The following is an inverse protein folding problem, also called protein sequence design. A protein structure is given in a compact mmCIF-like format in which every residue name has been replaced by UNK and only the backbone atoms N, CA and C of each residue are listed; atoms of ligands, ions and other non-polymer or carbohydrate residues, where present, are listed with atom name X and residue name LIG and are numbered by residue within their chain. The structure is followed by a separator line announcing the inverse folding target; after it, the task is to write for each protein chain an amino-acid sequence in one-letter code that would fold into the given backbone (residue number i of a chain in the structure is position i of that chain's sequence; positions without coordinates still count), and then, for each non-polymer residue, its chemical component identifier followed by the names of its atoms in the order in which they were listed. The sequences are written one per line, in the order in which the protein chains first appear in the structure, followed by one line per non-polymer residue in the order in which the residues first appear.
data_IF_981400327287
#
_entry.id   IF_981400327287
#
_cell.length_a   1.000
_cell.length_b   1.000
_cell.length_c   1.000
_cell.angle_alpha   90.00
_cell.angle_beta   90.00
_cell.angle_gamma   90.00
#
_symmetry.space_group_name_H-M   'P 1'
#
loop_
_entity.id
_entity.type
_entity.pdbx_description
1 polymer ?
#
# COMPACT_ATOMS: atom_id res chain seq x y z
N UNK A 1 36.67 22.79 22.71
CA UNK A 1 36.70 21.67 21.58
C UNK A 1 35.59 22.60 20.62
N UNK A 2 36.14 22.51 19.19
CA UNK A 2 35.49 23.24 18.26
C UNK A 2 34.64 22.17 17.77
N UNK A 3 33.28 22.69 17.85
CA UNK A 3 32.21 21.59 17.48
C UNK A 3 32.00 21.92 16.03
N UNK A 4 32.07 20.63 15.24
CA UNK A 4 31.16 20.69 14.24
C UNK A 4 30.09 21.35 13.25
N UNK A 5 30.34 22.12 12.39
CA UNK A 5 29.63 22.95 12.03
C UNK A 5 28.85 21.91 11.05
N UNK A 6 27.43 21.50 10.91
CA UNK A 6 26.50 20.75 9.90
C UNK A 6 25.54 21.67 9.29
N UNK A 7 24.96 21.49 8.31
CA UNK A 7 23.58 21.83 7.51
C UNK A 7 22.66 20.65 7.85
N UNK A 8 21.30 21.24 7.20
CA UNK A 8 20.14 20.89 7.50
C UNK A 8 20.64 19.05 7.00
N UNK A 9 21.12 18.71 6.05
CA UNK A 9 21.06 17.80 6.05
C UNK A 9 22.95 17.18 5.38
N UNK A 10 23.31 15.79 5.99
CA UNK A 10 24.47 15.30 5.87
C UNK A 10 24.94 14.12 5.42
N UNK A 11 25.74 13.69 5.09
CA UNK A 11 26.74 12.42 4.75
C UNK A 11 27.57 11.93 6.15
N UNK A 12 27.09 10.87 6.46
CA UNK A 12 28.15 10.51 7.93
C UNK A 12 28.27 8.97 7.66
N UNK A 13 29.08 8.37 8.49
CA UNK A 13 29.42 6.77 8.53
C UNK A 13 28.97 6.02 9.78
N UNK A 14 29.29 4.89 10.05
CA UNK A 14 28.75 4.13 11.18
C UNK A 14 29.48 3.11 10.85
N UNK A 15 31.26 3.09 11.37
CA UNK A 15 32.29 1.90 10.93
C UNK A 15 31.79 0.27 11.25
N UNK A 16 31.26 0.65 13.03
CA UNK A 16 30.81 -0.48 13.85
C UNK A 16 29.68 -1.55 12.82
N UNK A 17 28.95 -0.69 12.36
CA UNK A 17 27.94 -1.48 11.41
C UNK A 17 28.34 -1.86 9.61
N UNK A 18 29.50 -1.46 9.85
CA UNK A 18 29.97 -1.91 8.61
C UNK A 18 28.92 -0.01 7.45
N UNK A 19 29.06 0.39 7.78
CA UNK A 19 27.94 1.56 6.50
C UNK A 19 28.93 2.53 6.20
N UNK A 20 29.73 2.60 5.47
CA UNK A 20 30.77 3.51 4.76
C UNK A 20 30.02 4.89 4.57
N UNK A 21 28.79 4.96 4.22
CA UNK A 21 28.19 6.98 4.11
C UNK A 21 26.74 6.44 4.07
N UNK A 22 25.94 7.50 4.87
CA UNK A 22 24.30 7.73 5.04
C UNK A 22 23.85 8.53 4.52
N UNK A 23 23.40 9.14 4.38
CA UNK A 23 21.94 10.46 4.08
C UNK A 23 21.58 10.61 5.73
N UNK A 24 21.76 11.48 6.38
CA UNK A 24 21.16 11.88 7.58
C UNK A 24 20.79 13.23 7.71
N UNK A 25 19.38 13.24 7.56
CA UNK A 25 18.95 14.78 8.33
C UNK A 25 19.01 15.31 9.89
N UNK A 26 19.67 16.07 9.92
CA UNK A 26 19.43 17.04 10.99
C UNK A 26 18.19 17.23 11.95
N UNK A 27 18.49 16.82 12.87
CA UNK A 27 16.41 17.31 13.54
C UNK A 27 17.35 17.39 14.77
N UNK A 28 17.56 19.05 15.26
CA UNK A 28 17.39 18.94 16.84
C UNK A 28 16.14 18.87 17.24
N UNK A 29 14.94 18.84 17.20
CA UNK A 29 13.61 18.24 17.11
C UNK A 29 13.39 17.13 17.97
N UNK A 30 14.24 15.98 17.63
CA UNK A 30 15.07 14.94 17.54
C UNK A 30 15.35 14.67 18.86
N UNK A 31 14.72 13.78 19.81
CA UNK A 31 15.58 13.51 21.03
C UNK A 31 16.39 12.64 20.86
N UNK A 32 16.15 11.68 20.42
CA UNK A 32 16.85 10.27 20.21
C UNK A 32 17.11 10.01 18.45
N UNK A 33 18.04 9.87 18.14
CA UNK A 33 18.82 9.39 16.96
C UNK A 33 18.26 7.89 15.99
N UNK A 34 18.04 8.23 15.21
CA UNK A 34 16.99 7.16 14.39
C UNK A 34 17.80 6.84 13.15
N UNK A 35 17.49 5.26 12.80
CA UNK A 35 18.21 3.98 11.99
C UNK A 35 17.29 3.48 11.07
N UNK A 36 17.38 3.44 9.91
CA UNK A 36 16.37 2.90 9.58
C UNK A 36 16.81 1.32 8.94
N UNK A 37 16.53 0.08 9.77
CA UNK A 37 16.35 -0.68 9.19
C UNK A 37 15.20 -1.53 9.20
N UNK A 38 15.75 -2.63 8.61
CA UNK A 38 14.43 -4.04 8.26
C UNK A 38 14.94 -5.06 8.77
N UNK A 39 14.39 -6.35 8.94
CA UNK A 39 14.03 -7.70 9.09
C UNK A 39 15.48 -7.77 10.39
N UNK A 40 14.29 -6.78 11.54
CA UNK A 40 15.11 -6.53 12.70
C UNK A 40 14.79 -7.54 13.53
N UNK A 41 15.78 -8.26 13.88
CA UNK A 41 15.35 -9.69 14.86
C UNK A 41 16.67 -10.11 16.06
N UNK A 42 16.10 -9.61 17.23
CA UNK A 42 16.90 -10.00 18.89
C UNK A 42 17.32 -11.60 18.54
N UNK A 43 18.82 -11.80 18.98
CA UNK A 43 19.08 -13.07 18.82
C UNK A 43 20.18 -13.38 20.32
N UNK A 44 20.47 -14.24 20.82
CA UNK A 44 21.55 -14.30 21.83
C UNK A 44 23.01 -14.69 20.81
N UNK A 45 23.62 -13.87 21.45
CA UNK A 45 25.13 -14.47 21.21
C UNK A 45 26.04 -14.36 22.19
N UNK A 46 26.81 -15.76 22.31
CA UNK A 46 27.79 -15.66 23.71
C UNK A 46 27.19 -15.51 24.60
N UNK A 47 25.78 -15.73 25.08
CA UNK A 47 25.05 -15.10 26.50
C UNK A 47 24.94 -13.64 26.60
N UNK A 48 24.95 -13.02 25.61
CA UNK A 48 24.80 -11.60 25.59
C UNK A 48 23.38 -11.23 24.29
N UNK A 49 22.39 -10.27 24.57
CA UNK A 49 21.55 -10.03 23.70
C UNK A 49 22.12 -8.90 22.69
N UNK A 50 21.51 -9.45 21.22
CA UNK A 50 22.02 -9.32 20.06
C UNK A 50 20.87 -8.58 19.59
N UNK A 51 21.09 -7.57 18.34
CA UNK A 51 20.15 -7.60 17.43
C UNK A 51 20.37 -7.76 15.86
N UNK A 52 20.30 -8.67 15.07
CA UNK A 52 20.59 -8.50 13.80
C UNK A 52 19.72 -7.79 12.88
N UNK A 53 19.97 -6.89 12.13
CA UNK A 53 18.93 -6.17 11.06
C UNK A 53 19.84 -5.68 10.09
N UNK A 54 19.04 -5.33 8.44
CA UNK A 54 19.14 -5.33 7.35
C UNK A 54 19.23 -3.71 7.57
N UNK A 55 20.15 -2.84 6.93
CA UNK A 55 20.15 -1.44 5.97
C UNK A 55 20.18 -1.11 5.05
N UNK A 56 18.94 -0.96 4.30
CA UNK A 56 19.40 0.23 3.01
C UNK A 56 20.01 1.65 3.16
N UNK A 57 21.39 1.66 2.77
CA UNK A 57 21.83 3.49 3.03
C UNK A 57 21.47 4.34 2.20
N UNK A 58 21.53 4.06 0.91
CA UNK A 58 21.43 4.82 -0.37
C UNK A 58 19.25 5.25 -0.53
N UNK A 59 19.46 6.50 -0.18
CA UNK A 59 17.64 6.87 -0.33
C UNK A 59 17.04 6.24 -2.04
N UNK A 60 16.39 6.07 -1.59
CA UNK A 60 15.46 4.94 -2.75
C UNK A 60 16.12 3.97 -3.61
N UNK A 61 16.82 3.51 -3.18
CA UNK A 61 17.75 2.13 -3.88
C UNK A 61 17.06 1.03 -2.29
N UNK A 62 16.81 -0.04 -2.47
CA UNK A 62 16.07 -1.47 -1.55
C UNK A 62 17.41 -2.38 -2.35
N UNK A 63 17.74 -2.21 -2.88
CA UNK A 63 18.73 -3.21 -3.71
C UNK A 63 20.36 -3.25 -2.81
N UNK A 64 21.10 -2.34 -2.62
CA UNK A 64 21.86 -2.07 -1.59
C UNK A 64 21.95 -2.62 0.07
N UNK A 65 22.19 -3.57 0.52
CA UNK A 65 22.10 -3.98 1.51
C UNK A 65 23.16 -4.50 2.62
N UNK A 66 23.38 -3.87 3.43
CA UNK A 66 23.88 -3.99 4.90
C UNK A 66 23.59 -4.48 5.62
N UNK A 67 24.15 -6.01 5.81
CA UNK A 67 23.68 -6.69 6.99
C UNK A 67 24.44 -6.30 8.51
N UNK A 68 24.10 -5.83 9.49
CA UNK A 68 24.37 -5.68 10.51
C UNK A 68 24.06 -6.44 11.90
N UNK A 69 24.54 -6.52 12.81
CA UNK A 69 24.98 -7.34 14.20
C UNK A 69 25.32 -6.10 15.20
N UNK A 70 24.71 -6.07 15.74
CA UNK A 70 25.42 -4.96 17.04
C UNK A 70 24.50 -5.55 18.46
N UNK A 71 25.52 -5.46 19.69
CA UNK A 71 24.61 -5.42 21.02
C UNK A 71 23.79 -4.57 21.01
N UNK A 72 22.18 -5.52 21.64
CA UNK A 72 21.27 -4.65 22.23
C UNK A 72 21.43 -4.06 23.82
N UNK A 73 21.56 -2.97 24.09
CA UNK A 73 21.59 -1.93 24.93
C UNK A 73 20.79 -1.82 25.89
N UNK A 74 18.86 -1.38 25.08
CA UNK A 74 17.94 -1.17 25.45
C UNK A 74 17.00 -0.95 24.75
N UNK A 75 15.39 -1.03 25.12
CA UNK A 75 14.33 -0.81 24.36
C UNK A 75 13.55 0.18 24.81
N UNK A 76 13.05 1.55 23.88
CA UNK A 76 12.50 2.51 24.27
C UNK A 76 11.06 2.74 23.74
N UNK A 77 10.44 3.07 24.62
CA UNK A 77 9.08 3.69 23.88
C UNK A 77 9.61 4.83 22.99
N UNK A 78 9.36 4.87 21.80
CA UNK A 78 9.57 6.42 20.80
C UNK A 78 7.61 6.95 20.27
N UNK A 79 7.86 8.46 20.82
CA UNK A 79 6.77 8.81 20.28
C UNK A 79 7.10 9.50 19.37
N UNK A 80 5.90 9.95 17.84
CA UNK A 80 6.29 10.48 16.65
C UNK A 80 5.67 11.62 17.07
N UNK A 81 5.87 12.12 16.16
CA UNK A 81 5.22 13.71 16.09
C UNK A 81 3.74 13.74 16.32
N UNK A 82 3.29 12.58 15.04
CA UNK A 82 1.92 12.28 15.04
C UNK A 82 1.61 11.49 16.06
N UNK A 83 1.98 11.21 17.26
CA UNK A 83 1.30 10.71 18.46
C UNK A 83 1.28 8.98 18.70
N UNK A 84 1.73 8.20 17.41
CA UNK A 84 2.43 7.33 17.47
C UNK A 84 3.23 6.78 18.20
N UNK A 85 3.06 5.51 19.42
CA UNK A 85 4.47 5.29 20.45
C UNK A 85 4.64 4.08 19.50
N UNK A 86 5.85 3.57 19.15
CA UNK A 86 6.43 2.53 19.06
C UNK A 86 7.93 2.25 19.73
N UNK A 87 7.71 0.88 20.18
CA UNK A 87 8.80 0.28 20.82
C UNK A 87 10.00 0.01 20.19
N UNK A 88 11.11 0.25 20.31
CA UNK A 88 12.37 0.05 19.26
C UNK A 88 13.49 -0.60 20.00
N UNK A 89 14.39 -1.30 19.30
CA UNK A 89 15.45 -1.86 19.58
C UNK A 89 16.57 -0.38 19.67
N UNK A 90 17.55 -0.70 20.83
CA UNK A 90 18.71 0.62 20.91
C UNK A 90 20.10 0.08 20.78
N UNK A 91 20.71 0.88 20.09
CA UNK A 91 21.74 -0.05 19.95
C UNK A 91 23.15 1.07 20.00
N UNK A 92 24.17 1.09 20.64
CA UNK A 92 25.37 2.11 20.39
C UNK A 92 26.38 1.61 19.15
N UNK A 93 26.93 2.54 18.65
CA UNK A 93 27.41 2.66 17.42
C UNK A 93 28.60 3.67 16.98
N UNK A 94 29.98 4.11 16.83
CA UNK A 94 30.49 5.09 16.36
C UNK A 94 29.79 5.91 15.31
N UNK A 95 29.58 7.30 15.82
CA UNK A 95 29.30 8.15 14.57
C UNK A 95 30.71 8.78 14.18
N UNK A 96 30.71 8.58 12.73
CA UNK A 96 31.89 9.44 12.08
C UNK A 96 31.21 10.68 11.27
N UNK A 97 31.31 11.55 11.58
CA UNK A 97 31.06 13.08 10.78
C UNK A 97 31.81 14.33 10.50
N UNK A 98 32.41 14.42 9.41
CA UNK A 98 33.20 15.05 8.89
C UNK A 98 34.58 14.41 9.58
N UNK A 99 35.70 15.40 10.19
CA UNK A 99 36.54 14.71 10.90
C UNK A 99 36.04 14.47 12.37
N UNK A 100 35.13 14.54 13.09
CA UNK A 100 34.89 13.72 14.27
C UNK A 100 34.15 12.37 13.95
N UNK A 101 34.45 11.86 15.30
CA UNK A 101 33.92 10.54 16.02
C UNK A 101 33.66 10.33 17.36
N UNK A 102 32.50 10.27 17.47
CA UNK A 102 32.24 9.51 18.99
C UNK A 102 31.11 8.19 19.05
N UNK A 103 31.02 7.31 19.82
CA UNK A 103 29.45 7.08 20.40
C UNK A 103 28.10 7.67 20.75
N UNK A 104 27.46 6.75 19.52
CA UNK A 104 25.87 8.04 19.93
C UNK A 104 24.83 6.40 19.81
N UNK A 105 23.71 6.47 20.39
CA UNK A 105 22.67 6.06 20.65
C UNK A 105 21.80 6.01 19.52
N UNK A 106 21.34 4.81 19.04
CA UNK A 106 20.68 4.84 17.67
C UNK A 106 19.21 3.64 17.52
N UNK A 107 17.95 4.34 17.61
CA UNK A 107 16.96 3.67 17.41
C UNK A 107 16.80 2.83 16.37
N UNK A 108 16.78 1.47 16.03
CA UNK A 108 15.95 0.75 15.09
C UNK A 108 15.10 1.11 14.67
N UNK A 109 14.73 1.81 13.34
CA UNK A 109 12.73 1.40 12.95
C UNK A 109 13.02 1.02 11.83
N UNK A 110 11.65 0.86 11.29
CA UNK A 110 11.47 0.74 10.05
C UNK A 110 10.83 2.41 9.30
N UNK A 111 11.75 3.39 8.64
CA UNK A 111 11.16 4.15 8.16
C UNK A 111 11.37 4.52 6.79
N UNK A 112 11.05 3.60 6.03
CA UNK A 112 10.47 3.09 4.66
C UNK A 112 9.69 4.43 3.81
N UNK A 113 8.50 4.54 4.71
CA UNK A 113 7.80 5.65 4.52
C UNK A 113 8.00 7.08 5.17
N UNK A 114 9.21 7.82 5.25
CA UNK A 114 10.03 8.89 5.81
C UNK A 114 11.05 8.65 5.01
N UNK A 115 10.85 9.96 4.54
CA UNK A 115 11.98 10.69 3.15
C UNK A 115 13.41 10.38 3.77
N UNK A 116 14.00 10.11 5.12
CA UNK A 116 15.56 9.51 5.39
C UNK A 116 15.43 8.44 6.03
N UNK A 117 16.81 8.03 5.65
CA UNK A 117 17.43 6.55 5.90
C UNK A 117 17.57 7.03 7.55
N UNK A 118 18.01 8.01 8.08
CA UNK A 118 18.63 7.69 9.23
C UNK A 118 17.94 9.72 9.84
N UNK A 119 18.35 9.73 11.09
CA UNK A 119 17.85 11.36 11.48
C UNK A 119 18.81 11.27 13.08
N UNK A 120 19.73 12.21 12.72
CA UNK A 120 20.99 12.60 13.92
C UNK A 120 20.03 13.93 14.77
N UNK A 121 19.72 13.26 16.22
CA UNK A 121 18.97 13.68 17.21
C UNK A 121 19.69 14.56 18.00
N UNK A 122 18.78 15.13 19.02
CA UNK A 122 20.22 16.18 19.79
C UNK A 122 20.94 15.57 20.41
N UNK A 123 20.33 14.37 21.27
CA UNK A 123 21.51 13.15 21.87
C UNK A 123 22.61 13.49 21.61
N UNK A 124 22.61 12.84 20.08
CA UNK A 124 23.90 12.54 19.43
C UNK A 124 24.55 14.01 19.03
N UNK A 125 23.98 14.98 19.11
CA UNK A 125 24.97 16.51 18.81
C UNK A 125 24.90 17.17 20.01
N UNK A 126 24.73 16.91 21.14
CA UNK A 126 24.70 17.79 22.65
C UNK A 126 25.97 17.87 22.86
N UNK A 127 26.39 19.34 23.14
CA UNK A 127 27.98 19.61 23.33
C UNK A 127 28.95 19.62 22.14
N UNK A 128 28.70 18.55 21.04
CA UNK A 128 29.51 18.28 19.78
C UNK A 128 29.24 19.19 18.40
N UNK A 129 28.37 19.60 18.06
CA UNK A 129 27.65 19.88 17.15
C UNK A 129 26.89 21.42 16.81
N UNK A 130 26.96 22.30 16.05
CA UNK A 130 26.51 23.37 16.04
C UNK A 130 25.60 23.09 14.18
N UNK A 131 24.42 23.83 14.14
CA UNK A 131 23.39 23.40 13.08
C UNK A 131 23.34 24.90 12.50
N UNK A 132 23.93 24.66 11.35
CA UNK A 132 23.09 26.08 9.95
C UNK A 132 22.13 25.55 9.32
N UNK A 133 21.13 25.79 9.83
CA UNK A 133 19.40 25.44 8.83
C UNK A 133 19.75 26.11 7.60
N UNK A 134 20.37 26.82 6.88
CA UNK A 134 20.17 27.19 5.39
C UNK A 134 20.78 26.58 4.51
N UNK A 135 22.27 26.11 5.41
CA UNK A 135 22.79 25.01 4.07
C UNK A 135 22.64 23.35 4.40
N UNK A 136 23.18 22.74 3.58
CA UNK A 136 23.06 21.46 3.22
C UNK A 136 24.34 20.93 2.68
N UNK A 137 24.85 19.73 3.49
CA UNK A 137 26.42 18.95 3.05
C UNK A 137 27.75 19.90 2.84
N UNK A 138 27.22 20.53 4.47
CA UNK A 138 28.72 21.49 5.05
C UNK A 138 29.78 20.16 4.98
N UNK A 139 29.58 19.27 4.89
CA UNK A 139 30.82 18.10 5.07
C UNK A 139 31.22 17.78 3.90
N UNK A 140 30.97 17.88 2.76
CA UNK A 140 30.85 17.09 1.45
C UNK A 140 29.86 16.31 1.43
N UNK A 141 29.76 15.96 -0.02
CA UNK A 141 28.45 15.31 -0.33
C UNK A 141 28.82 13.99 -1.50
N UNK A 142 28.76 12.52 -0.98
CA UNK A 142 29.88 11.81 -2.21
C UNK A 142 28.24 11.89 -3.54
N UNK A 143 29.32 11.56 -4.90
CA UNK A 143 28.54 11.66 -6.43
C UNK A 143 27.67 10.37 -6.10
N UNK A 144 26.82 10.40 -7.34
CA UNK A 144 26.15 9.28 -7.69
C UNK A 144 27.10 7.99 -8.27
N UNK A 145 28.11 8.11 -8.88
CA UNK A 145 29.31 6.94 -9.00
C UNK A 145 29.89 6.36 -7.77
N UNK A 146 30.58 7.70 -7.16
CA UNK A 146 31.07 7.26 -5.80
C UNK A 146 30.17 6.18 -5.12
N UNK A 147 28.99 6.83 -4.80
CA UNK A 147 28.04 6.10 -3.85
C UNK A 147 27.69 4.09 -4.74
N UNK A 148 27.63 4.20 -5.88
CA UNK A 148 28.06 3.02 -6.53
C UNK A 148 29.25 2.32 -6.30
N UNK A 149 30.25 2.72 -6.56
CA UNK A 149 31.49 2.46 -5.95
C UNK A 149 31.81 1.63 -4.68
N UNK A 150 31.30 2.68 -3.54
CA UNK A 150 31.52 2.37 -2.19
C UNK A 150 30.93 1.26 -1.96
N UNK A 151 29.25 0.74 -2.50
CA UNK A 151 28.30 -0.45 -2.24
C UNK A 151 28.40 -1.35 -3.53
N UNK A 152 29.37 -1.38 -4.14
CA UNK A 152 29.11 -2.04 -5.44
C UNK A 152 29.49 -3.87 -4.85
N UNK A 153 29.86 -4.15 -3.76
CA UNK A 153 29.94 -6.01 -3.06
C UNK A 153 28.39 -5.47 -2.17
N UNK A 154 27.49 -4.89 -1.96
CA UNK A 154 26.18 -4.64 -1.48
C UNK A 154 25.09 -4.82 -2.08
N UNK A 155 25.22 -5.28 -3.14
CA UNK A 155 24.00 -5.55 -3.94
C UNK A 155 23.91 -6.74 -4.37
N UNK A 156 22.99 -7.25 -3.78
CA UNK A 156 22.31 -8.89 -4.02
C UNK A 156 21.39 -8.56 -5.71
N UNK A 157 22.41 -9.81 -6.31
CA UNK A 157 21.59 -10.51 -7.28
C UNK A 157 19.78 -10.92 -7.24
N UNK A 158 19.16 -10.29 -7.75
CA UNK A 158 17.67 -10.91 -7.61
C UNK A 158 17.92 -12.67 -7.31
N UNK A 159 17.25 -13.20 -6.25
CA UNK A 159 17.19 -14.26 -6.11
C UNK A 159 15.99 -15.04 -5.80
N UNK A 160 14.91 -14.40 -5.99
CA UNK A 160 13.82 -14.57 -5.49
C UNK A 160 12.69 -14.65 -7.25
N UNK A 161 11.26 -14.95 -6.98
CA UNK A 161 10.48 -14.95 -7.95
C UNK A 161 10.81 -13.36 -9.16
N UNK A 162 10.46 -13.28 -10.34
CA UNK A 162 10.68 -12.60 -11.23
C UNK A 162 8.76 -12.41 -11.47
N UNK A 163 9.02 -11.09 -10.79
CA UNK A 163 7.41 -10.43 -10.44
C UNK A 163 7.17 -8.89 -11.34
N UNK A 164 6.33 -9.29 -12.02
CA UNK A 164 5.82 -8.33 -12.92
C UNK A 164 4.26 -7.20 -12.76
N UNK A 165 4.69 -5.92 -12.58
CA UNK A 165 3.70 -4.78 -11.82
C UNK A 165 2.87 -4.20 -13.23
N UNK A 166 1.34 -5.03 -13.35
CA UNK A 166 1.10 -4.03 -14.35
C UNK A 166 0.02 -3.14 -14.08
N UNK A 167 0.40 -1.93 -14.61
CA UNK A 167 -0.34 -0.83 -14.03
C UNK A 167 -0.07 0.18 -14.84
N UNK A 168 -0.47 1.41 -14.77
CA UNK A 168 -0.70 2.87 -16.21
C UNK A 168 0.41 3.90 -15.61
N UNK A 169 1.07 4.15 -14.41
CA UNK A 169 1.84 4.94 -13.93
C UNK A 169 2.68 4.53 -12.44
N UNK A 170 3.96 4.30 -13.19
CA UNK A 170 4.87 4.43 -11.75
C UNK A 170 4.84 5.02 -10.60
N UNK A 171 4.85 6.36 -10.97
CA UNK A 171 5.02 7.34 -10.10
C UNK A 171 3.84 7.43 -9.05
N UNK A 172 2.99 6.79 -8.59
CA UNK A 172 1.98 6.47 -7.56
C UNK A 172 2.81 5.93 -6.51
N UNK A 173 2.36 6.43 -5.40
CA UNK A 173 2.81 5.69 -3.97
C UNK A 173 2.83 3.98 -4.01
N UNK A 174 1.28 3.61 -4.19
CA UNK A 174 1.23 2.34 -4.44
C UNK A 174 2.22 1.36 -5.15
N UNK A 175 1.84 1.98 -6.28
CA UNK A 175 3.33 1.11 -7.19
C UNK A 175 4.61 1.37 -6.91
N UNK A 176 5.33 2.10 -6.68
CA UNK A 176 6.48 2.29 -6.36
C UNK A 176 6.59 1.35 -4.80
N UNK A 177 5.76 1.63 -3.79
CA UNK A 177 5.80 0.41 -2.68
C UNK A 177 5.46 -1.04 -3.03
N UNK A 178 5.13 -1.38 -3.76
CA UNK A 178 4.63 -2.97 -4.42
C UNK A 178 5.93 -3.52 -5.06
N UNK A 179 7.13 -2.12 -5.62
CA UNK A 179 8.13 -2.16 -6.57
C UNK A 179 8.98 -2.23 -5.45
N UNK A 180 9.49 -1.95 -4.41
CA UNK A 180 9.96 -1.44 -3.06
C UNK A 180 9.88 -2.69 -2.54
N UNK A 181 8.74 -3.42 -2.23
CA UNK A 181 8.34 -4.21 -1.09
C UNK A 181 8.85 -5.62 -1.87
N UNK A 182 8.69 -6.01 -3.08
CA UNK A 182 9.33 -6.67 -3.80
C UNK A 182 10.78 -6.71 -3.93
N UNK A 183 11.63 -5.72 -4.06
CA UNK A 183 13.32 -6.03 -4.46
C UNK A 183 13.50 -6.64 -2.71
N UNK A 184 12.90 -5.32 -1.88
CA UNK A 184 13.28 -5.81 -0.64
C UNK A 184 13.33 -7.45 0.46
N UNK A 185 12.43 -8.27 -0.89
CA UNK A 185 12.15 -9.57 -0.25
C UNK A 185 12.86 -10.14 -1.43
N UNK A 186 14.27 -9.56 -2.18
CA UNK A 186 14.96 -10.44 -2.87
C UNK A 186 14.06 -10.68 -4.38
N UNK A 187 13.11 -10.28 -4.92
CA UNK A 187 12.09 -10.56 -6.27
C UNK A 187 13.34 -9.83 -7.43
N UNK A 188 12.83 -10.19 -8.33
CA UNK A 188 13.03 -9.36 -9.90
C UNK A 188 12.13 -8.25 -10.15
N UNK A 189 11.60 -7.07 -9.76
CA UNK A 189 10.45 -6.63 -9.79
C UNK A 189 10.86 -5.80 -11.35
N UNK A 190 9.33 -6.04 -12.45
CA UNK A 190 9.48 -5.71 -13.37
C UNK A 190 8.13 -4.87 -13.85
N UNK A 191 8.55 -2.95 -13.61
CA UNK A 191 7.28 -2.64 -13.78
C UNK A 191 6.87 -2.45 -15.53
N UNK A 192 5.40 -2.92 -15.61
CA UNK A 192 4.85 -3.00 -16.80
C UNK A 192 3.76 -2.04 -17.14
N UNK A 193 3.92 -1.62 -18.26
CA UNK A 193 3.08 -0.26 -18.83
C UNK A 193 1.80 -1.27 -19.37
N UNK A 194 0.65 -1.10 -18.94
CA UNK A 194 -0.29 -1.50 -19.39
C UNK A 194 -1.01 -1.12 -21.20
N UNK A 195 -0.37 0.00 -21.60
CA UNK A 195 -0.65 0.46 -22.97
C UNK A 195 0.70 0.20 -23.67
N UNK A 196 1.96 -0.37 -23.12
CA UNK A 196 2.92 -0.65 -23.74
C UNK A 196 3.20 -2.20 -23.89
N UNK A 197 2.06 -2.94 -23.78
CA UNK A 197 2.04 -4.27 -23.96
C UNK A 197 0.66 -4.55 -24.92
N UNK A 198 1.26 -5.77 -25.58
CA UNK A 198 0.14 -6.07 -26.82
C UNK A 198 0.22 -7.79 -26.86
N UNK A 199 -0.79 -8.34 -27.82
CA UNK A 199 -0.53 -9.72 -27.33
C UNK A 199 -0.85 -10.18 -28.61
N UNK A 200 -0.04 -11.77 -28.76
CA UNK A 200 0.27 -12.38 -29.70
C UNK A 200 -0.63 -13.99 -29.72
N UNK A 201 -1.82 -13.11 -30.27
CA UNK A 201 -2.68 -14.96 -29.80
C UNK A 201 -2.35 -15.94 -31.18
N UNK A 202 -1.82 -16.87 -30.59
CA UNK A 202 -1.34 -18.14 -31.38
C UNK A 202 -1.31 -19.57 -30.70
N UNK A 203 -2.26 -20.56 -31.74
CA UNK A 203 -2.33 -21.97 -30.64
C UNK A 203 -1.24 -22.77 -30.32
N UNK A 204 0.09 -22.40 -30.88
CA UNK A 204 1.07 -23.17 -30.53
C UNK A 204 2.29 -22.32 -29.54
N UNK A 205 2.56 -20.79 -29.82
CA UNK A 205 3.44 -19.81 -28.96
C UNK A 205 2.69 -18.78 -28.92
N UNK A 206 1.61 -18.86 -27.74
CA UNK A 206 0.93 -17.40 -27.39
C UNK A 206 2.11 -16.42 -26.65
N UNK A 207 2.26 -15.64 -27.00
CA UNK A 207 3.01 -14.28 -26.57
C UNK A 207 3.05 -12.93 -26.23
N UNK A 208 3.27 -12.27 -24.85
CA UNK A 208 2.91 -11.00 -24.49
C UNK A 208 4.48 -10.37 -24.48
N UNK A 209 3.87 -8.71 -25.50
CA UNK A 209 4.72 -8.40 -26.26
C UNK A 209 5.10 -6.86 -25.23
N UNK A 210 6.28 -6.22 -25.22
CA UNK A 210 6.28 -5.04 -25.00
C UNK A 210 7.00 -4.40 -25.70
N UNK A 211 6.36 -2.85 -25.84
CA UNK A 211 7.09 -1.46 -26.65
C UNK A 211 8.23 -1.55 -27.33
N UNK A 212 8.79 -1.88 -28.21
CA UNK A 212 10.30 -1.96 -28.54
C UNK A 212 10.46 -3.76 -29.28
N UNK A 213 9.40 -4.47 -28.93
CA UNK A 213 9.40 -6.04 -29.71
C UNK A 213 9.95 -7.01 -28.23
N UNK A 214 9.70 -6.21 -27.07
CA UNK A 214 10.89 -7.34 -26.19
C UNK A 214 9.43 -8.37 -26.02
N UNK A 215 9.89 -9.86 -25.80
CA UNK A 215 8.87 -10.64 -25.15
C UNK A 215 8.92 -10.84 -23.89
N UNK A 216 7.59 -10.79 -23.21
CA UNK A 216 7.41 -10.76 -21.68
C UNK A 216 7.54 -12.24 -21.59
N UNK A 217 8.46 -13.49 -21.37
CA UNK A 217 8.52 -14.28 -20.67
C UNK A 217 9.41 -14.50 -19.62
N UNK A 218 9.16 -15.55 -19.15
CA UNK A 218 9.37 -15.86 -17.60
C UNK A 218 9.21 -15.04 -16.68
N UNK A 219 7.81 -14.67 -16.19
CA UNK A 219 7.29 -13.94 -15.27
C UNK A 219 6.85 -15.23 -14.43
N UNK A 220 7.14 -15.29 -12.87
CA UNK A 220 6.53 -16.34 -11.84
C UNK A 220 4.84 -15.48 -11.72
N UNK A 221 4.74 -14.45 -11.44
CA UNK A 221 3.87 -13.44 -10.85
C UNK A 221 3.39 -12.20 -11.68
N UNK A 222 2.17 -12.16 -11.67
CA UNK A 222 1.68 -10.23 -11.88
C UNK A 222 0.83 -9.94 -10.86
N UNK A 223 1.33 -8.59 -10.61
CA UNK A 223 0.16 -7.71 -9.81
C UNK A 223 -0.50 -6.55 -10.46
N UNK A 224 -1.70 -7.13 -11.08
CA UNK A 224 -2.56 -6.38 -11.88
C UNK A 224 -3.21 -4.87 -10.72
N UNK A 225 -2.60 -3.93 -11.20
CA UNK A 225 -3.06 -2.76 -10.72
C UNK A 225 -3.65 -1.32 -12.03
N UNK A 226 -5.12 -2.37 -12.46
CA UNK A 226 -5.60 -1.79 -13.67
C UNK A 226 -6.88 -0.48 -12.67
N UNK A 227 -6.62 0.37 -13.45
CA UNK A 227 -7.65 1.57 -13.72
C UNK A 227 -8.89 1.17 -14.02
N UNK A 228 -9.89 1.58 -13.66
CA UNK A 228 -11.47 1.43 -14.03
C UNK A 228 -11.38 1.77 -15.87
N UNK A 229 -10.93 2.78 -15.81
CA UNK A 229 -10.69 3.80 -17.68
C UNK A 229 -9.77 2.58 -18.43
N UNK A 230 -8.91 1.60 -17.83
CA UNK A 230 -8.40 0.77 -18.87
C UNK A 230 -8.72 -0.34 -18.62
N UNK A 231 -9.87 -1.14 -17.39
CA UNK A 231 -10.49 -2.29 -17.45
C UNK A 231 -10.06 -3.39 -18.14
N UNK A 232 -11.05 -2.95 -19.57
CA UNK A 232 -11.15 -4.13 -20.52
C UNK A 232 -9.70 -4.50 -20.98
N UNK A 233 -8.87 -3.70 -21.01
CA UNK A 233 -7.47 -4.10 -21.93
C UNK A 233 -6.94 -4.93 -21.08
N UNK A 234 -6.64 -3.94 -19.68
CA UNK A 234 -5.89 -4.24 -18.49
C UNK A 234 -6.29 -6.03 -18.06
N UNK A 235 -7.54 -6.00 -18.26
CA UNK A 235 -8.17 -7.47 -17.88
C UNK A 235 -7.49 -8.62 -18.90
N UNK A 236 -7.80 -7.89 -20.35
CA UNK A 236 -7.22 -9.11 -21.51
C UNK A 236 -5.92 -9.62 -21.16
N UNK A 237 -4.69 -8.64 -20.64
CA UNK A 237 -3.92 -8.83 -20.54
C UNK A 237 -3.37 -9.73 -19.46
N UNK A 238 -4.02 -9.41 -18.59
CA UNK A 238 -4.05 -10.17 -17.30
C UNK A 238 -4.16 -11.54 -17.63
N UNK A 239 -5.31 -11.82 -18.22
CA UNK A 239 -5.69 -13.09 -19.13
C UNK A 239 -5.12 -13.87 -19.51
N UNK A 240 -4.12 -13.02 -20.08
CA UNK A 240 -3.35 -13.61 -21.09
C UNK A 240 -1.78 -14.02 -20.57
N UNK A 241 -1.74 -13.59 -19.49
CA UNK A 241 -0.42 -13.70 -18.80
C UNK A 241 -0.81 -15.36 -17.67
N UNK A 242 -2.51 -15.16 -17.51
CA UNK A 242 -2.85 -16.18 -17.02
C UNK A 242 -2.91 -18.00 -17.38
N UNK A 243 -3.27 -17.35 -18.62
CA UNK A 243 -3.10 -18.77 -20.03
C UNK A 243 -1.50 -18.84 -20.33
N UNK A 244 -0.56 -17.84 -19.36
CA UNK A 244 0.81 -18.77 -19.75
C UNK A 244 1.23 -19.10 -18.25
N UNK A 245 0.28 -19.73 -17.90
CA UNK A 245 0.32 -19.84 -16.39
C UNK A 245 1.14 -19.20 -15.36
N UNK A 246 1.04 -17.62 -15.38
CA UNK A 246 1.74 -17.23 -14.78
C UNK A 246 0.80 -16.51 -13.59
N UNK A 247 0.75 -17.05 -12.29
CA UNK A 247 0.27 -16.41 -11.31
C UNK A 247 -0.04 -14.92 -10.91
N UNK A 248 -1.41 -14.66 -11.18
CA UNK A 248 -2.39 -13.26 -11.03
C UNK A 248 -3.02 -12.56 -9.60
N UNK A 249 -2.38 -11.78 -9.24
CA UNK A 249 -2.81 -11.54 -7.95
C UNK A 249 -3.19 -9.68 -8.13
N UNK A 250 -4.58 -9.60 -8.55
CA UNK A 250 -5.55 -10.61 -8.43
C UNK A 250 -5.91 -11.17 -9.60
N UNK A 251 -6.61 -11.72 -9.90
CA UNK A 251 -7.19 -12.64 -11.31
C UNK A 251 -8.15 -11.68 -12.16
N UNK A 252 -8.20 -12.10 -13.88
CA UNK A 252 -8.65 -11.25 -14.40
C UNK A 252 -9.89 -11.03 -14.54
N UNK A 253 -10.61 -12.22 -13.95
CA UNK A 253 -11.81 -12.78 -13.48
C UNK A 253 -12.45 -11.84 -12.01
N UNK A 254 -12.15 -11.87 -11.04
CA UNK A 254 -12.17 -11.20 -9.76
C UNK A 254 -12.25 -10.13 -10.07
N UNK A 255 -11.17 -9.44 -10.92
CA UNK A 255 -10.87 -8.37 -11.32
C UNK A 255 -12.37 -7.44 -12.04
N UNK A 256 -12.85 -8.14 -12.74
CA UNK A 256 -14.06 -8.10 -13.79
C UNK A 256 -15.04 -7.96 -12.98
N UNK A 257 -15.29 -9.06 -11.56
CA UNK A 257 -16.21 -9.58 -10.97
C UNK A 257 -16.58 -7.76 -9.73
N UNK A 258 -15.25 -7.32 -9.65
CA UNK A 258 -15.38 -6.29 -8.76
C UNK A 258 -15.76 -5.18 -9.66
N UNK A 259 -15.89 -4.66 -10.74
CA UNK A 259 -15.44 -3.60 -11.79
C UNK A 259 -17.23 -3.42 -12.04
N UNK A 260 -17.37 -4.86 -11.82
CA UNK A 260 -19.37 -4.18 -12.03
C UNK A 260 -20.25 -4.15 -10.42
N UNK A 261 -20.45 -2.74 -10.27
CA UNK A 261 -20.81 -2.61 -9.18
C UNK A 261 -22.60 -3.16 -9.04
N UNK A 262 -23.06 -3.63 -10.17
CA UNK A 262 -24.26 -4.38 -9.76
C UNK A 262 -24.45 -6.02 -9.73
N UNK A 263 -23.64 -6.37 -10.53
CA UNK A 263 -23.03 -7.78 -10.34
C UNK A 263 -22.29 -8.15 -8.79
N UNK A 264 -21.27 -7.39 -8.39
CA UNK A 264 -20.63 -7.29 -6.89
C UNK A 264 -21.92 -7.19 -5.73
N UNK A 265 -22.77 -6.34 -6.09
CA UNK A 265 -23.82 -6.18 -4.55
C UNK A 265 -24.53 -7.24 -4.98
N UNK A 266 -24.85 -8.06 -5.84
CA UNK A 266 -25.60 -9.80 -6.27
C UNK A 266 -25.43 -10.68 -5.67
N UNK A 267 -23.30 -10.87 -5.85
CA UNK A 267 -22.93 -11.66 -5.68
C UNK A 267 -22.82 -11.73 -4.11
N UNK A 268 -22.31 -10.77 -3.66
CA UNK A 268 -22.36 -10.39 -1.55
C UNK A 268 -23.78 -10.37 -1.07
N UNK A 269 -24.58 -10.27 -1.78
CA UNK A 269 -26.17 -10.39 -1.29
C UNK A 269 -26.39 -12.25 -1.32
N UNK A 270 -26.06 -12.76 -2.28
CA UNK A 270 -26.22 -14.18 -2.49
C UNK A 270 -25.46 -15.18 -1.53
N UNK A 271 -24.36 -14.48 -1.36
CA UNK A 271 -23.57 -15.09 -0.28
C UNK A 271 -23.74 -14.80 1.18
N UNK A 272 -24.80 -13.97 1.40
CA UNK A 272 -25.58 -13.14 2.50
C UNK A 272 -24.59 -12.72 3.03
N UNK A 273 -23.98 -11.47 2.91
CA UNK A 273 -23.79 -10.22 3.28
C UNK A 273 -24.64 -8.96 3.75
N UNK A 274 -24.67 -8.64 4.28
CA UNK A 274 -25.66 -7.42 4.38
C UNK A 274 -25.27 -6.24 2.90
N UNK A 275 -25.80 -5.91 2.75
CA UNK A 275 -25.55 -4.42 1.99
C UNK A 275 -26.91 -3.58 1.89
N UNK A 276 -26.62 -1.95 1.99
CA UNK A 276 -27.50 -1.22 2.01
C UNK A 276 -28.67 -1.45 1.45
N UNK A 277 -29.84 -1.26 1.44
CA UNK A 277 -31.04 -1.45 0.47
C UNK A 277 -31.24 -0.89 -0.74
N UNK A 278 -30.66 -1.29 -2.02
CA UNK A 278 -30.22 -0.79 -3.03
C UNK A 278 -31.30 -1.36 -4.01
N UNK A 279 -31.96 -0.03 -5.00
CA UNK A 279 -32.76 -0.36 -6.03
C UNK A 279 -31.33 -0.31 -6.98
N UNK A 280 -31.86 -0.83 -8.52
CA UNK A 280 -31.00 -0.88 -9.84
C UNK A 280 -32.38 -0.32 -11.02
N UNK A 281 -31.99 0.70 -12.12
CA UNK A 281 -32.72 0.94 -13.09
C UNK A 281 -31.84 1.51 -13.94
N UNK A 282 -32.32 0.93 -15.19
CA UNK A 282 -31.68 1.59 -16.33
C UNK A 282 -32.45 2.90 -17.01
N UNK A 283 -34.17 3.06 -17.17
CA UNK A 283 -34.64 3.54 -17.37
C UNK A 283 -36.04 3.31 -16.77
N UNK A 284 -36.09 3.62 -15.42
CA UNK A 284 -37.35 3.57 -14.95
C UNK A 284 -38.86 4.50 -15.14
N UNK A 285 -40.07 3.86 -15.72
CA UNK A 285 -40.94 4.80 -16.07
C UNK A 285 -41.17 5.79 -14.65
N UNK A 286 -41.28 4.75 -13.36
CA UNK A 286 -41.98 4.68 -12.46
C UNK A 286 -40.70 5.41 -11.37
N UNK A 287 -40.19 6.54 -11.54
CA UNK A 287 -39.02 7.17 -10.76
C UNK A 287 -39.69 6.90 -9.29
N UNK A 288 -40.81 7.16 -8.80
CA UNK A 288 -41.51 7.14 -7.01
C UNK A 288 -41.61 6.17 -6.71
N UNK A 289 -41.75 4.81 -7.64
CA UNK A 289 -41.53 3.44 -7.11
C UNK A 289 -40.22 3.22 -6.80
N UNK A 290 -39.46 3.30 -7.65
CA UNK A 290 -37.46 3.30 -7.41
C UNK A 290 -37.56 4.31 -5.89
N UNK A 291 -37.38 5.02 -6.00
CA UNK A 291 -37.56 5.65 -4.18
C UNK A 291 -38.32 5.01 -3.40
N UNK A 292 -39.64 4.56 -3.37
CA UNK A 292 -39.88 3.59 -2.02
C UNK A 292 -39.88 2.27 -2.08
N UNK A 293 -39.11 1.47 -3.51
CA UNK A 293 -38.04 0.48 -3.11
C UNK A 293 -37.21 0.48 -1.88
N UNK A 294 -36.05 2.01 -2.03
CA UNK A 294 -35.61 1.90 -1.11
C UNK A 294 -35.53 2.69 0.17
N UNK A 295 -37.13 2.85 0.92
CA UNK A 295 -37.21 3.20 1.56
C UNK A 295 -37.52 4.85 1.76
N UNK A 296 -37.08 5.21 0.11
CA UNK A 296 -37.60 7.09 0.75
C UNK A 296 -36.37 7.66 0.93
N UNK A 297 -36.22 9.41 0.69
CA UNK A 297 -35.27 10.05 1.00
C UNK A 297 -34.96 10.38 2.38
N UNK A 298 -33.95 10.83 3.13
CA UNK A 298 -32.60 10.59 2.25
C UNK A 298 -31.63 9.32 1.57
N UNK A 299 -31.80 9.29 -0.01
CA UNK A 299 -31.07 8.18 -0.60
C UNK A 299 -29.85 9.08 -0.70
N UNK A 300 -29.32 7.71 -1.89
CA UNK A 300 -28.06 7.87 -2.43
C UNK A 300 -28.09 7.47 -3.84
N UNK A 301 -27.95 8.84 -4.98
CA UNK A 301 -27.73 7.87 -6.28
C UNK A 301 -26.84 7.62 -6.75
N UNK A 302 -26.24 6.72 -7.35
CA UNK A 302 -25.28 5.97 -7.74
C UNK A 302 -24.80 5.81 -9.46
N UNK A 303 -24.33 6.29 -10.45
CA UNK A 303 -23.94 6.30 -11.46
C UNK A 303 -22.85 4.41 -11.56
N UNK A 304 -23.74 3.45 -12.24
CA UNK A 304 -22.65 2.59 -12.63
C UNK A 304 -21.00 2.87 -13.40
N UNK A 305 -21.39 3.39 -14.27
CA UNK A 305 -20.56 4.07 -14.90
C UNK A 305 -19.41 5.42 -14.44
N UNK A 306 -18.32 5.32 -13.91
CA UNK A 306 -17.47 6.44 -13.42
C UNK A 306 -16.71 5.76 -12.19
N UNK A 307 -15.43 6.83 -11.94
CA UNK A 307 -14.39 6.36 -10.83
C UNK A 307 -14.25 7.11 -9.76
N UNK A 308 -14.08 6.80 -8.64
CA UNK A 308 -13.62 8.00 -7.19
C UNK A 308 -14.96 8.32 -6.55
N UNK A 309 -15.94 8.27 -7.10
CA UNK A 309 -16.93 9.33 -6.48
C UNK A 309 -17.97 10.23 -7.60
N UNK A 310 -17.42 10.54 -8.46
CA UNK A 310 -17.87 10.90 -9.13
C UNK A 310 -19.25 10.24 -10.08
N UNK A 311 -20.12 11.16 -9.47
CA UNK A 311 -21.64 10.01 -9.54
C UNK A 311 -22.20 9.61 -8.65
N UNK A 312 -21.80 10.05 -7.57
CA UNK A 312 -22.71 9.63 -6.45
C UNK A 312 -23.27 10.62 -5.76
N UNK A 313 -24.41 10.90 -5.46
CA UNK A 313 -25.35 11.65 -5.09
C UNK A 313 -25.91 11.71 -4.31
N UNK A 314 -26.06 12.35 -2.85
CA UNK A 314 -27.05 12.53 -2.55
C UNK A 314 -28.58 13.23 -2.10
N UNK A 315 -29.32 12.41 -1.87
CA UNK A 315 -30.75 13.89 -2.32
C UNK A 315 -31.35 13.14 -1.30
N UNK A 316 -31.49 14.33 -0.65
CA UNK A 316 -32.16 14.88 1.14
C UNK A 316 -33.46 15.01 0.92
N UNK A 317 -34.18 15.46 -0.59
CA UNK A 317 -36.22 14.83 -1.04
C UNK A 317 -36.36 14.29 -1.47
N UNK A 318 -37.49 13.98 -1.56
CA UNK A 318 -38.20 12.96 -2.92
C UNK A 318 -37.81 14.07 -4.30
N UNK A 319 -38.23 15.81 -4.38
CA UNK A 319 -38.12 15.91 -6.00
C UNK A 319 -36.48 16.32 -5.90
N UNK A 320 -35.53 16.24 -4.97
CA UNK A 320 -34.12 15.98 -5.50
C UNK A 320 -33.86 14.57 -6.24
N UNK A 321 -34.18 13.63 -5.69
CA UNK A 321 -33.95 12.77 -6.05
C UNK A 321 -34.68 12.27 -7.63
N UNK A 322 -36.19 12.63 -8.07
CA UNK A 322 -36.60 12.89 -9.14
C UNK A 322 -36.10 13.63 -9.71
N UNK A 323 -35.34 14.92 -9.66
CA UNK A 323 -34.34 14.93 -10.36
C UNK A 323 -33.46 14.41 -10.58
N UNK A 324 -32.29 14.02 -9.89
CA UNK A 324 -30.95 13.48 -9.93
C UNK A 324 -31.64 11.95 -10.96
N UNK A 325 -32.49 11.10 -10.99
CA UNK A 325 -32.83 10.23 -11.22
C UNK A 325 -33.28 10.76 -12.52
N UNK A 326 -34.06 11.40 -13.14
CA UNK A 326 -34.29 12.10 -14.53
C UNK A 326 -33.02 12.33 -14.94
N UNK A 327 -32.45 13.35 -14.76
CA UNK A 327 -31.08 13.54 -15.11
C UNK A 327 -30.21 12.71 -15.54
N UNK A 328 -30.00 11.77 -14.97
CA UNK A 328 -29.14 10.50 -15.52
C UNK A 328 -29.91 9.41 -16.46
N UNK A 329 -31.35 9.40 -16.26
CA UNK A 329 -31.94 8.70 -17.63
C UNK A 329 -31.57 9.31 -18.32
N UNK A 330 -31.77 11.31 -19.04
CA UNK A 330 -31.61 11.50 -20.51
C UNK A 330 -30.23 10.99 -20.78
N UNK A 331 -29.36 10.66 -20.26
CA UNK A 331 -28.15 10.53 -20.43
C UNK A 331 -28.13 8.91 -20.68
N UNK A 332 -29.25 8.29 -21.01
CA UNK A 332 -29.31 6.63 -21.18
C UNK A 332 -28.58 5.64 -20.42
N UNK A 333 -28.40 6.47 -18.94
CA UNK A 333 -27.28 6.04 -17.82
C UNK A 333 -27.72 4.66 -17.01
N UNK A 334 -27.24 3.62 -16.59
CA UNK A 334 -27.82 3.07 -15.91
C UNK A 334 -27.35 3.68 -14.06
N UNK A 335 -28.50 3.23 -13.44
CA UNK A 335 -28.35 3.66 -11.85
C UNK A 335 -28.56 2.74 -10.96
N UNK A 336 -27.85 3.14 -9.88
CA UNK A 336 -28.51 2.31 -8.28
C UNK A 336 -29.02 3.00 -7.47
N UNK A 337 -30.08 3.13 -7.04
CA UNK A 337 -30.41 4.08 -5.29
C UNK A 337 -30.45 3.30 -4.64
N UNK A 338 -29.89 3.82 -3.58
CA UNK A 338 -29.26 3.49 -2.11
C UNK A 338 -30.04 3.85 -0.83
N UNK A 339 -30.12 3.02 -0.16
CA UNK A 339 -30.51 4.03 1.42
C UNK A 339 -29.46 4.90 1.62
N UNK A 340 -29.52 6.02 2.52
CA UNK A 340 -28.58 6.66 2.91
C UNK A 340 -28.83 6.26 4.79
N UNK A 341 -27.22 5.60 4.60
CA UNK A 341 -27.25 5.07 6.35
C UNK A 341 -26.59 6.65 7.18
N UNK A 342 -27.71 7.45 7.65
CA UNK A 342 -27.30 8.79 8.10
C UNK A 342 -26.74 8.53 10.25
N UNK A 343 -26.88 7.11 10.35
CA UNK A 343 -26.47 7.03 11.89
C UNK A 343 -24.58 7.11 11.74
N UNK A 344 -24.09 6.53 10.23
CA UNK A 344 -22.52 6.88 10.20
C UNK A 344 -22.07 8.10 9.95
N UNK A 345 -23.22 9.07 10.02
CA UNK A 345 -22.85 10.45 10.44
C UNK A 345 -21.34 10.72 9.61
N UNK A 346 -21.63 10.22 7.93
CA UNK A 346 -20.34 10.45 7.20
C UNK A 346 -18.77 9.68 7.36
N UNK A 347 -18.81 8.76 8.16
CA UNK A 347 -17.96 7.65 8.65
C UNK A 347 -18.16 6.16 7.79
N UNK A 348 -16.59 5.83 7.16
CA UNK A 348 -16.94 4.51 6.80
C UNK A 348 -15.66 3.65 7.17
N UNK A 349 -15.85 2.23 7.01
CA UNK A 349 -14.28 1.73 7.25
C UNK A 349 -13.74 1.20 6.50
N UNK A 350 -12.85 1.36 5.99
CA UNK A 350 -12.02 0.51 4.77
C UNK A 350 -10.99 -0.72 5.94
N UNK A 351 -11.25 -1.67 4.99
CA UNK A 351 -10.69 -3.16 5.59
C UNK A 351 -10.23 -3.65 4.69
N UNK A 352 -8.32 -3.92 4.85
CA UNK A 352 -7.58 -4.32 3.62
C UNK A 352 -7.17 -5.80 3.53
N UNK A 353 -7.86 -6.31 3.02
CA UNK A 353 -7.66 -8.30 2.78
C UNK A 353 -6.66 -8.13 2.14
N UNK A 354 -5.60 -9.64 2.71
CA UNK A 354 -4.34 -9.91 1.96
C UNK A 354 -4.99 -11.47 2.38
N UNK A 355 -4.69 -12.19 0.92
CA UNK A 355 -4.84 -14.00 1.29
C UNK A 355 -5.89 -14.39 2.52
N UNK A 356 -6.93 -13.86 2.42
CA UNK A 356 -8.24 -13.91 3.59
C UNK A 356 -7.71 -13.41 5.00
N UNK A 357 -7.36 -13.03 5.14
CA UNK A 357 -6.64 -11.87 6.28
C UNK A 357 -6.90 -10.57 6.33
N UNK A 358 -7.79 -9.81 6.94
CA UNK A 358 -7.31 -8.63 7.19
C UNK A 358 -6.45 -8.06 8.22
N UNK A 359 -5.65 -7.15 7.23
CA UNK A 359 -3.85 -6.81 7.53
C UNK A 359 -4.08 -5.40 7.95
N UNK A 360 -5.06 -4.41 7.39
CA UNK A 360 -4.97 -3.15 8.43
C UNK A 360 -6.70 -2.46 8.25
N UNK A 361 -7.29 -1.72 8.94
CA UNK A 361 -8.53 -1.29 9.05
C UNK A 361 -8.14 0.29 9.43
N UNK A 362 -8.57 1.34 8.65
CA UNK A 362 -8.61 2.60 9.15
C UNK A 362 -10.29 3.07 8.97
N UNK A 363 -10.77 4.39 9.32
CA UNK A 363 -11.93 4.40 9.70
C UNK A 363 -11.42 6.03 8.41
N UNK A 364 -12.56 6.27 7.63
CA UNK A 364 -11.92 7.44 6.71
C UNK A 364 -13.69 8.43 7.13
N UNK A 365 -13.57 9.53 7.81
CA UNK A 365 -14.61 10.37 8.02
C UNK A 365 -14.45 11.60 6.58
N UNK A 366 -15.52 11.92 6.41
CA UNK A 366 -15.76 13.06 5.20
C UNK A 366 -15.66 14.29 5.96
N UNK A 367 -15.29 15.42 5.18
CA UNK A 367 -15.33 16.56 5.71
C UNK A 367 -16.96 17.13 6.15
N UNK A 368 -16.66 18.22 7.19
CA UNK A 368 -18.02 19.05 7.26
C UNK A 368 -18.84 19.52 5.91
N UNK A 369 -20.38 19.12 6.02
CA UNK A 369 -20.77 19.35 4.23
C UNK A 369 -20.58 18.65 3.55
N UNK A 370 -20.07 17.36 3.62
CA UNK A 370 -19.56 16.49 2.57
C UNK A 370 -20.01 14.96 3.47
N UNK A 371 -20.63 13.94 2.86
CA UNK A 371 -21.39 12.52 3.33
C UNK A 371 -20.24 11.51 2.32
N UNK A 372 -19.80 11.53 1.82
CA UNK A 372 -18.59 10.57 1.17
C UNK A 372 -17.15 10.72 1.97
N UNK A 373 -16.84 9.60 2.55
CA UNK A 373 -15.69 9.85 3.34
C UNK A 373 -14.10 9.19 2.46
N UNK A 374 -14.58 9.51 0.87
CA UNK A 374 -13.74 9.26 0.32
C UNK A 374 -11.96 9.75 0.51
N UNK A 375 -11.16 9.54 0.80
CA UNK A 375 -9.92 10.11 0.95
C UNK A 375 -9.63 11.48 0.00
N UNK A 376 -9.06 10.91 -1.00
CA UNK A 376 -9.20 11.62 -2.31
C UNK A 376 -10.29 12.85 -2.79
N UNK A 377 -11.43 13.18 -2.19
CA UNK A 377 -11.98 14.20 -1.76
C UNK A 377 -11.98 15.10 -0.45
N UNK A 378 -10.83 14.96 0.22
CA UNK A 378 -10.22 15.37 1.44
C UNK A 378 -10.94 15.22 2.93
N UNK A 379 -11.46 13.67 2.64
CA UNK A 379 -11.78 12.87 4.11
C UNK A 379 -10.63 12.78 5.18
N UNK A 380 -10.49 12.51 6.28
CA UNK A 380 -9.64 12.25 7.22
C UNK A 380 -9.66 10.60 7.29
N UNK A 381 -8.64 10.25 7.78
CA UNK A 381 -7.92 8.73 7.80
C UNK A 381 -7.52 8.59 9.45
N UNK A 382 -8.54 7.54 9.85
CA UNK A 382 -7.55 7.69 11.30
C UNK A 382 -7.92 6.03 12.08
N UNK A 383 -7.01 5.34 12.53
CA UNK A 383 -6.51 4.11 13.16
C UNK A 383 -7.83 3.69 13.61
N UNK A 384 -8.15 2.36 13.23
CA UNK A 384 -9.55 2.01 13.95
C UNK A 384 -9.31 0.35 14.39
N UNK A 385 -10.08 -0.39 15.45
CA UNK A 385 -9.66 -1.64 15.62
C UNK A 385 -11.54 -2.22 14.96
N UNK A 386 -11.25 -2.57 13.66
CA UNK A 386 -12.21 -3.67 13.64
C UNK A 386 -12.82 -5.04 14.48
N UNK A 387 -13.91 -4.62 14.78
CA UNK A 387 -15.21 -5.57 15.41
C UNK A 387 -15.01 -7.16 14.61
N UNK A 388 -15.02 -8.17 15.03
CA UNK A 388 -14.93 -10.14 14.46
C UNK A 388 -16.14 -9.70 13.76
N UNK A 389 -17.04 -9.32 13.52
CA UNK A 389 -17.84 -9.35 12.60
C UNK A 389 -17.67 -8.24 11.56
N UNK A 390 -17.24 -7.08 11.45
CA UNK A 390 -16.85 -6.49 10.42
C UNK A 390 -15.70 -7.13 9.96
N UNK A 391 -14.52 -7.39 10.44
CA UNK A 391 -13.54 -8.81 9.69
C UNK A 391 -14.11 -9.80 8.81
N UNK A 392 -14.99 -10.57 9.18
CA UNK A 392 -16.17 -11.33 8.85
C UNK A 392 -16.55 -11.26 7.41
N UNK A 393 -17.32 -9.94 7.66
CA UNK A 393 -17.88 -10.01 6.18
C UNK A 393 -17.01 -9.05 5.61
N UNK A 394 -15.65 -8.60 5.65
CA UNK A 394 -14.96 -8.34 4.91
C UNK A 394 -14.00 -9.44 3.91
N UNK A 395 -13.41 -10.38 4.81
CA UNK A 395 -13.15 -11.67 4.44
C UNK A 395 -13.83 -12.67 3.50
N UNK A 396 -15.34 -12.99 4.27
CA UNK A 396 -16.36 -13.70 3.14
C UNK A 396 -16.37 -12.72 1.89
N UNK A 397 -16.47 -11.47 1.79
CA UNK A 397 -16.33 -10.32 0.83
C UNK A 397 -15.53 -10.55 -0.09
N UNK A 398 -14.41 -10.71 0.10
CA UNK A 398 -12.93 -11.05 -0.61
C UNK A 398 -13.30 -12.13 -1.28
N UNK A 399 -13.55 -13.49 -0.21
CA UNK A 399 -13.63 -14.72 -0.69
C UNK A 399 -14.62 -14.91 -2.00
N UNK A 400 -15.99 -14.36 -1.79
CA UNK A 400 -17.01 -14.76 -2.55
C UNK A 400 -16.43 -14.04 -3.93
N UNK A 401 -15.82 -12.88 -3.95
CA UNK A 401 -15.22 -12.60 -5.50
C UNK A 401 -14.39 -13.12 -5.54
N UNK A 402 -13.57 -13.96 -5.16
CA UNK A 402 -12.28 -14.40 -5.42
C UNK A 402 -11.06 -13.42 -5.45
N UNK A 403 -11.31 -12.65 -4.48
CA UNK A 403 -10.30 -11.46 -4.15
C UNK A 403 -8.83 -11.76 -3.31
N UNK A 404 -8.00 -12.18 -3.90
CA UNK A 404 -6.76 -12.25 -2.99
C UNK A 404 -5.97 -11.06 -2.13
N UNK A 405 -6.17 -9.84 -2.72
CA UNK A 405 -6.32 -8.61 -2.36
C UNK A 405 -7.56 -7.93 -2.87
N UNK A 406 -8.33 -7.63 -1.76
CA UNK A 406 -9.00 -6.16 -1.24
C UNK A 406 -9.49 -5.45 -0.96
N UNK A 407 -9.48 -4.19 -1.05
CA UNK A 407 -10.23 -3.09 -0.13
C UNK A 407 -11.72 -3.28 -0.04
N UNK A 408 -12.53 -3.71 1.21
CA UNK A 408 -13.49 -3.64 1.58
C UNK A 408 -14.18 -2.63 2.66
N UNK A 409 -15.15 -1.71 2.10
CA UNK A 409 -15.68 -0.36 2.22
C UNK A 409 -16.80 -1.26 3.24
N UNK A 410 -17.51 -0.88 4.57
CA UNK A 410 -18.01 -1.27 5.62
C UNK A 410 -18.37 0.02 5.94
N UNK A 411 -20.03 0.22 6.13
CA UNK A 411 -20.67 1.45 6.85
C UNK A 411 -21.65 0.61 8.52
N UNK A 412 -21.38 0.93 9.58
CA UNK A 412 -21.77 1.03 10.13
C UNK A 412 -23.44 1.10 10.77
N UNK A 413 -24.54 0.68 10.56
CA UNK A 413 -25.86 1.29 10.69
C UNK A 413 -26.58 0.64 12.16
N UNK A 414 -27.65 0.98 12.40
CA UNK A 414 -28.63 0.46 13.43
C UNK A 414 -28.78 -1.42 13.03
N UNK A 415 -29.05 -1.54 12.12
CA UNK A 415 -29.03 -2.80 11.37
C UNK A 415 -27.81 -3.85 11.41
N UNK A 416 -26.83 -3.37 12.07
CA UNK A 416 -25.26 -4.05 12.05
C UNK A 416 -24.42 -3.26 10.54
N UNK A 417 -23.26 -3.77 11.05
CA UNK A 417 -22.27 -3.32 9.63
C UNK A 417 -22.71 -3.82 8.28
N UNK A 418 -22.83 -3.23 7.40
CA UNK A 418 -23.22 -3.21 5.99
C UNK A 418 -22.05 -2.80 5.03
N UNK A 419 -21.90 -3.83 4.18
CA UNK A 419 -20.74 -3.63 3.37
C UNK A 419 -21.15 -2.45 1.87
N UNK A 420 -20.25 -1.34 1.65
CA UNK A 420 -20.64 -0.61 0.53
C UNK A 420 -20.18 -0.75 -0.53
N UNK A 421 -19.11 -1.37 -0.61
CA UNK A 421 -18.38 -1.92 -1.88
C UNK A 421 -16.75 -2.55 -1.47
N UNK A 422 -16.59 -2.99 -2.14
CA UNK A 422 -14.97 -4.23 -2.77
C UNK A 422 -14.14 -3.74 -3.91
N UNK A 423 -13.18 -3.16 -3.61
CA UNK A 423 -11.93 -2.90 -4.71
C UNK A 423 -11.16 -3.84 -4.50
N UNK A 424 -11.05 -4.61 -5.82
CA UNK A 424 -9.85 -4.97 -6.64
C UNK A 424 -7.83 -4.74 -6.86
N UNK A 425 -8.60 -3.35 -5.96
CA UNK A 425 -6.90 -2.89 -6.55
C UNK A 425 -7.12 -1.15 -5.79
N UNK A 426 -7.34 -1.66 -4.16
CA UNK A 426 -7.21 -0.69 -3.21
C UNK A 426 -5.98 -0.12 -3.17
N UNK A 427 -6.11 1.29 -3.06
CA UNK A 427 -4.58 2.63 -2.85
C UNK A 427 -3.98 1.67 -1.31
N UNK A 428 -2.73 2.10 -1.87
CA UNK A 428 -1.80 1.94 -0.25
C UNK A 428 -1.56 3.03 0.46
N UNK A 429 -1.71 4.49 -0.36
CA UNK A 429 -1.14 5.81 0.57
C UNK A 429 -1.84 6.16 1.80
N UNK A 430 -3.28 6.00 2.00
CA UNK A 430 -3.75 6.35 3.09
C UNK A 430 -3.61 5.35 3.93
N UNK A 431 -3.82 3.87 3.91
CA UNK A 431 -3.65 3.18 5.05
C UNK A 431 -2.60 2.46 5.42
N UNK A 432 -1.11 2.72 4.61
CA UNK A 432 0.33 2.28 5.17
C UNK A 432 0.52 3.93 6.17
N UNK A 433 0.71 5.02 5.50
CA UNK A 433 0.64 6.30 6.16
C UNK A 433 -0.38 6.43 7.51
N UNK A 434 -1.48 5.82 7.73
CA UNK A 434 -2.50 5.90 8.54
C UNK A 434 -1.88 4.52 10.02
N UNK A 435 -1.72 3.40 9.19
CA UNK A 435 -1.45 2.45 10.34
C UNK A 435 -0.05 2.23 10.48
N UNK A 436 0.95 2.47 9.30
CA UNK A 436 2.22 2.20 9.28
C UNK A 436 2.87 1.12 9.57
N UNK A 437 1.53 0.10 8.58
CA UNK A 437 1.89 -1.21 8.50
C UNK A 437 2.55 -1.35 6.93
N UNK A 438 3.18 -2.30 6.70
CA UNK A 438 3.78 -2.57 5.21
C UNK A 438 2.75 -3.53 5.00
N UNK A 439 1.69 -2.85 3.69
CA UNK A 439 0.86 -3.78 3.12
C UNK A 439 1.53 -4.10 1.96
N UNK A 440 2.29 -3.28 1.13
CA UNK A 440 2.78 -3.46 0.03
C UNK A 440 3.55 -5.00 0.10
N UNK A 441 4.42 -4.99 1.61
CA UNK A 441 5.35 -6.35 1.59
C UNK A 441 4.16 -8.00 2.11
N UNK A 442 2.60 -7.47 2.95
CA UNK A 442 1.60 -8.75 3.00
C UNK A 442 1.63 -8.81 1.56
N UNK A 443 1.38 -7.76 0.75
CA UNK A 443 0.89 -8.60 -0.87
C UNK A 443 2.00 -9.42 -1.40
N UNK A 444 3.13 -9.65 -1.65
CA UNK A 444 4.25 -9.61 -1.79
C UNK A 444 4.41 -11.32 -1.13
N UNK A 445 4.35 -11.32 0.38
CA UNK A 445 4.02 -12.59 0.79
C UNK A 445 2.99 -13.68 0.43
N UNK A 446 1.95 -12.73 0.47
CA UNK A 446 1.10 -13.83 -0.22
C UNK A 446 1.16 -14.48 -1.72
N UNK A 447 2.34 -13.89 -2.44
CA UNK A 447 3.03 -14.35 -4.06
C UNK A 447 3.41 -15.41 -3.45
N UNK A 448 5.00 -15.21 -2.51
CA UNK A 448 5.57 -16.22 -2.20
C UNK A 448 4.61 -17.60 -1.20
N UNK A 449 3.87 -17.39 -0.67
CA UNK A 449 3.10 -18.41 -0.26
C UNK A 449 2.63 -19.82 -0.88
N UNK A 450 2.06 -18.89 -2.25
CA UNK A 450 1.35 -19.74 -3.71
C UNK A 450 2.94 -20.61 -3.90
N UNK A 451 4.14 -19.99 -4.09
CA UNK A 451 4.95 -21.21 -4.92
C UNK A 451 6.10 -21.95 -3.46
N UNK A 452 5.73 -21.55 -2.49
CA UNK A 452 6.31 -22.23 -1.33
C UNK A 452 4.95 -23.87 -1.34
N UNK A 453 3.66 -23.43 -1.50
CA UNK A 453 3.01 -24.10 -1.52
C UNK A 453 2.98 -25.26 -2.44
N UNK A 454 3.39 -24.85 -3.67
CA UNK A 454 4.04 -25.51 -4.92
C UNK A 454 4.97 -26.38 -4.77
N UNK A 455 6.09 -26.20 -4.16
CA UNK A 455 7.43 -27.18 -3.73
C UNK A 455 7.45 -27.88 -2.81
N UNK A 456 6.32 -27.72 -1.62
CA UNK A 456 5.80 -28.94 -0.68
C UNK A 456 4.80 -30.28 -1.31
N UNK A 457 4.40 -29.81 -2.76
CA UNK A 457 3.05 -30.81 -3.19
C UNK A 457 3.63 -30.90 -4.83
N UNK A 458 4.87 -31.74 -4.99
CA UNK A 458 5.08 -31.77 -6.31
C UNK A 458 4.20 -32.53 -7.19
N UNK A 459 3.10 -33.40 -6.53
CA UNK A 459 2.38 -34.30 -7.56
C UNK A 459 0.97 -33.64 -8.39
N UNK A 460 1.13 -32.60 -8.36
CA UNK A 460 0.11 -31.84 -9.63
C UNK A 460 0.20 -31.27 -11.03
N UNK A 461 1.24 -31.28 -10.77
CA UNK A 461 2.44 -31.05 -12.71
C UNK A 461 2.36 -32.54 -13.43
N UNK A 462 1.48 -33.22 -13.34
CA UNK A 462 1.27 -34.47 -14.06
C UNK A 462 0.09 -34.90 -13.91
N UNK A 463 -0.54 -33.85 -14.53
CA UNK A 463 -2.11 -34.62 -15.46
C UNK A 463 -2.96 -33.60 -16.88
#
# INVERSE_FOLDING_TARGET
MNKVVVGSEEWCSFPDLGIPTIKARVDSGAKTSALHAINIAPFIKNDTNWVKFDINPIQNNSKTIIHCEAPLIDKRIVKSSSGFREQRYVIQTNLEIGEATWPIEVTLTNRDTMGFRMLLGREAMSGRVLVDPEKQFLLGQPSNDNLKEIYKNSEKAPSGLRIGLLASNPELYSNKRIMEAGEMRGHEMHFLNIKECYIKLDAKKPEIHYRGGKILNEFDAIIPRIRPSVTFYGCALTRQFEALNVFCLNSSTAITQSRDKLFSLQLLLHSGIGIPTTGFANSPLDTDDLIKMVGGPPLVVKLLEGTQGKGVVLAETKKAAESVINAFKSLNANILVQEFIKEANGKDLRLFVVDGKVVATIQREAMPGEFRANIHLGGTASIIKATPDEKKIAIKAAKAMDLRVAGVDIIRSSKGPLLLEVNSSPGLEGIEAATNKDIAGEMIRAIEKNFKLDTANPKQKEQ
#
